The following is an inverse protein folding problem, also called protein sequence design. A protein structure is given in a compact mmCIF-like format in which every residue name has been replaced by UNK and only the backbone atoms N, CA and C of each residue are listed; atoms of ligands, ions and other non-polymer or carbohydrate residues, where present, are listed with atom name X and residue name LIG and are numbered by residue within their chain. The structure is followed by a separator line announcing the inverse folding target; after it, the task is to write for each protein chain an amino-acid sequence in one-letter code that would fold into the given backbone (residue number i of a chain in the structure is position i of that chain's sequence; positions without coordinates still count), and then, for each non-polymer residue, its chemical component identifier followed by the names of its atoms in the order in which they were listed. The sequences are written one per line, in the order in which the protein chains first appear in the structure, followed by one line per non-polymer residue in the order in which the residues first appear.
data_IF_400366454997
#
_entry.id   IF_400366454997
#
_cell.length_a   1.000
_cell.length_b   1.000
_cell.length_c   1.000
_cell.angle_alpha   90.00
_cell.angle_beta   90.00
_cell.angle_gamma   90.00
#
_symmetry.space_group_name_H-M   'P 1'
#
loop_
_entity.id
_entity.type
_entity.pdbx_description
1 polymer ?
#
# COMPACT_ATOMS: atom_id res chain seq x y z
N UNK A 1 3.26 -17.27 -9.59
CA UNK A 1 3.45 -16.21 -8.92
C UNK A 1 3.78 -16.69 -7.60
N UNK A 2 5.39 -15.99 -7.44
CA UNK A 2 6.13 -16.00 -6.22
C UNK A 2 5.80 -15.87 -5.28
N UNK A 3 4.91 -14.57 -4.87
CA UNK A 3 4.09 -14.15 -3.95
C UNK A 3 2.99 -15.04 -3.46
N UNK A 4 2.13 -16.04 -3.75
CA UNK A 4 1.49 -17.13 -3.65
C UNK A 4 1.75 -18.49 -4.33
N UNK A 5 0.97 -18.99 -2.60
CA UNK A 5 1.30 -20.58 -2.70
C UNK A 5 -0.39 -21.01 -2.91
N UNK A 6 -0.97 -21.87 -3.92
CA UNK A 6 -2.15 -22.48 -4.01
C UNK A 6 -2.54 -23.40 -3.05
N UNK A 7 -1.16 -24.54 -1.83
CA UNK A 7 -1.85 -24.40 -0.72
C UNK A 7 -2.08 -24.47 0.66
N UNK A 8 -1.45 -22.86 0.81
CA UNK A 8 -1.51 -22.45 1.51
C UNK A 8 -2.43 -20.97 1.55
N UNK A 9 -2.31 -20.53 0.55
CA UNK A 9 -2.77 -18.96 0.41
C UNK A 9 -4.37 -19.01 0.86
N UNK A 10 -5.01 -17.87 1.51
CA UNK A 10 -5.88 -17.80 2.17
C UNK A 10 -7.06 -17.95 0.92
N UNK A 11 -6.83 -17.29 -0.21
CA UNK A 11 -7.18 -17.57 -1.45
C UNK A 11 -6.97 -17.79 -2.84
N UNK A 12 -7.88 -17.58 -3.65
CA UNK A 12 -7.39 -18.69 -4.87
C UNK A 12 -7.29 -17.56 -5.75
N UNK A 13 -6.52 -17.78 -6.87
CA UNK A 13 -6.26 -17.42 -7.61
C UNK A 13 -6.76 -16.76 -8.85
N UNK A 14 -7.99 -17.19 -8.64
CA UNK A 14 -9.45 -17.11 -9.15
C UNK A 14 -10.01 -15.62 -8.76
N UNK A 15 -10.04 -15.55 -7.45
CA UNK A 15 -10.17 -14.23 -6.52
C UNK A 15 -9.88 -13.18 -6.94
N UNK A 16 -8.52 -13.56 -7.23
CA UNK A 16 -7.20 -12.38 -7.71
C UNK A 16 -7.72 -11.64 -9.21
N UNK A 17 -7.38 -10.42 -9.26
CA UNK A 17 -7.29 -9.39 -10.66
C UNK A 17 -5.91 -8.94 -10.59
N UNK A 18 -5.52 -9.14 -11.82
CA UNK A 18 -4.35 -8.29 -12.01
C UNK A 18 -5.04 -7.07 -12.70
N UNK A 19 -4.53 -5.67 -12.05
CA UNK A 19 -5.17 -5.03 -12.55
C UNK A 19 -3.80 -3.63 -12.66
N UNK A 20 -3.91 -2.66 -14.20
CA UNK A 20 -2.82 -1.95 -14.83
C UNK A 20 -3.46 -0.31 -14.37
N UNK A 21 -2.93 0.01 -13.27
CA UNK A 21 -2.98 1.64 -13.43
C UNK A 21 -2.05 2.85 -14.11
N UNK A 22 -2.10 4.09 -14.10
CA UNK A 22 -1.55 4.95 -14.28
C UNK A 22 -0.99 6.00 -13.25
N UNK A 23 0.50 5.83 -12.54
CA UNK A 23 0.64 7.24 -11.54
C UNK A 23 1.62 8.31 -12.07
N UNK A 24 1.76 9.32 -11.62
CA UNK A 24 3.13 10.28 -11.58
C UNK A 24 4.06 9.69 -10.58
N UNK A 25 4.99 9.87 -10.94
CA UNK A 25 6.27 9.39 -10.52
C UNK A 25 6.95 10.60 -9.74
N UNK A 26 7.84 10.54 -9.03
CA UNK A 26 8.61 11.81 -8.43
C UNK A 26 9.29 12.49 -9.16
N UNK A 27 9.32 11.92 -10.62
CA UNK A 27 9.89 12.79 -11.82
C UNK A 27 8.98 13.98 -12.26
N UNK A 28 7.76 13.62 -12.00
CA UNK A 28 6.17 14.24 -12.36
C UNK A 28 5.38 13.66 -13.86
N UNK A 29 6.41 12.50 -14.14
CA UNK A 29 5.83 12.10 -15.27
C UNK A 29 4.75 10.55 -14.89
N UNK A 30 4.19 10.57 -16.26
CA UNK A 30 3.26 9.09 -16.16
C UNK A 30 3.75 8.25 -16.46
N UNK A 31 3.64 7.05 -15.61
CA UNK A 31 4.43 5.74 -15.56
C UNK A 31 3.27 4.87 -15.38
N UNK A 32 3.04 3.59 -16.03
CA UNK A 32 2.73 2.31 -16.15
C UNK A 32 3.02 1.51 -14.49
N UNK A 33 1.52 1.26 -13.49
CA UNK A 33 2.15 0.52 -12.49
C UNK A 33 1.00 -0.52 -12.83
N UNK A 34 1.34 -2.05 -11.68
CA UNK A 34 0.75 -2.94 -11.44
C UNK A 34 0.35 -3.30 -10.16
N UNK A 35 -0.71 -3.73 -9.87
CA UNK A 35 -1.15 -4.42 -8.53
C UNK A 35 -2.25 -5.68 -8.75
N UNK A 36 -1.82 -6.93 -8.03
CA UNK A 36 -2.72 -7.69 -7.91
C UNK A 36 -3.55 -7.26 -6.96
N UNK A 37 -5.05 -7.41 -6.85
CA UNK A 37 -5.94 -7.17 -5.95
C UNK A 37 -6.85 -8.44 -5.53
N UNK A 38 -7.76 -8.38 -4.74
CA UNK A 38 -9.17 -9.30 -4.71
C UNK A 38 -9.69 -8.56 -5.53
N UNK A 39 -11.00 -9.40 -6.80
CA UNK A 39 -11.88 -9.05 -7.77
C UNK A 39 -12.96 -8.49 -7.00
N UNK A 40 -13.18 -8.09 -5.54
CA UNK A 40 -14.38 -8.00 -4.94
C UNK A 40 -13.81 -5.87 -5.02
N UNK A 41 -12.83 -5.61 -4.79
CA UNK A 41 -12.08 -4.39 -4.17
C UNK A 41 -11.53 -3.97 -5.91
N UNK A 42 -10.83 -4.91 -6.93
CA UNK A 42 -11.07 -4.33 -7.76
C UNK A 42 -10.94 -3.23 -8.51
N UNK A 43 -12.14 -2.59 -8.38
CA UNK A 43 -13.17 -1.25 -9.56
C UNK A 43 -12.38 -0.16 -8.34
N UNK A 44 -12.52 -0.63 -7.42
CA UNK A 44 -12.38 0.47 -6.31
C UNK A 44 -10.92 0.92 -6.68
N UNK A 45 -9.90 0.29 -6.07
CA UNK A 45 -8.88 0.35 -6.89
C UNK A 45 -8.53 0.78 -7.94
N UNK A 46 -8.57 0.46 -8.97
CA UNK A 46 -8.72 1.86 -10.07
C UNK A 46 -9.13 2.96 -9.69
N UNK A 47 -10.46 2.90 -9.34
CA UNK A 47 -10.64 4.56 -8.78
C UNK A 47 -9.86 5.34 -7.96
N UNK A 48 -9.47 4.43 -7.02
CA UNK A 48 -8.35 5.10 -6.28
C UNK A 48 -6.97 5.86 -6.84
N UNK A 49 -6.70 5.24 -8.21
CA UNK A 49 -5.57 5.65 -8.57
C UNK A 49 -5.79 6.58 -9.47
N UNK A 50 -6.87 6.24 -10.14
CA UNK A 50 -7.71 7.14 -11.64
C UNK A 50 -7.71 8.82 -10.47
N UNK A 51 -8.00 9.01 -9.29
CA UNK A 51 -8.45 10.21 -7.95
C UNK A 51 -6.77 10.38 -8.29
N UNK A 52 -5.64 9.73 -7.65
CA UNK A 52 -4.66 10.11 -7.29
C UNK A 52 -3.91 10.79 -8.47
N UNK A 53 -3.50 9.49 -9.61
CA UNK A 53 -3.15 10.04 -11.02
C UNK A 53 -3.71 11.73 -11.27
N UNK A 54 -4.94 11.83 -11.43
CA UNK A 54 -5.41 13.68 -11.83
C UNK A 54 -5.27 14.04 -10.75
N UNK A 55 -5.27 14.18 -9.52
CA UNK A 55 -4.11 14.88 -8.12
C UNK A 55 -2.98 15.18 -8.32
N UNK A 56 -2.41 13.86 -9.57
CA UNK A 56 -0.99 14.65 -9.30
C UNK A 56 -0.08 13.71 -7.77
N UNK A 57 -1.05 13.06 -7.05
CA UNK A 57 0.50 12.64 -5.84
C UNK A 57 1.21 11.73 -6.20
N UNK A 58 1.88 12.00 -6.27
CA UNK A 58 3.28 11.07 -6.71
C UNK A 58 3.52 9.92 -5.65
N UNK A 59 4.29 8.95 -6.76
CA UNK A 59 3.90 7.23 -6.64
C UNK A 59 5.30 7.24 -7.06
N UNK A 60 6.12 6.78 -6.36
CA UNK A 60 7.75 6.13 -6.89
C UNK A 60 7.78 4.79 -8.19
N UNK A 61 6.80 4.18 -7.46
CA UNK A 61 7.34 2.58 -8.38
C UNK A 61 5.95 2.36 -7.46
N UNK A 62 5.39 0.81 -8.78
CA UNK A 62 4.29 -0.17 -8.55
C UNK A 62 4.73 -0.82 -9.55
N UNK A 63 5.47 -2.01 -8.76
CA UNK A 63 5.48 -2.93 -9.44
C UNK A 63 4.79 -4.67 -8.46
N UNK A 64 4.44 -5.01 -9.37
CA UNK A 64 4.26 -6.78 -8.10
C UNK A 64 5.48 -7.52 -7.64
N UNK A 65 5.02 -7.79 -6.07
CA UNK A 65 5.68 -8.01 -5.16
C UNK A 65 6.83 -9.21 -5.73
N UNK A 66 6.41 -10.21 -6.94
CA UNK A 66 7.06 -10.67 -7.57
C UNK A 66 8.39 -10.39 -8.00
N UNK A 67 8.35 -9.17 -8.84
CA UNK A 67 9.66 -8.87 -9.09
C UNK A 67 10.83 -8.46 -7.78
N UNK A 68 10.57 -8.76 -6.74
CA UNK A 68 10.83 -8.56 -5.37
C UNK A 68 11.26 -10.22 -5.12
N UNK A 69 11.03 -11.54 -5.85
CA UNK A 69 10.79 -12.71 -5.20
C UNK A 69 9.68 -13.18 -4.40
N UNK A 70 8.67 -12.58 -3.77
CA UNK A 70 7.48 -12.57 -2.82
C UNK A 70 8.31 -11.81 -1.02
N UNK A 71 9.50 -11.04 -1.36
CA UNK A 71 10.19 -10.48 -0.43
C UNK A 71 8.88 -8.98 -0.36
N UNK A 72 8.49 -9.28 1.03
CA UNK A 72 7.86 -7.79 1.25
C UNK A 72 9.00 -6.85 1.78
N UNK A 73 10.10 -7.00 2.53
CA UNK A 73 11.31 -6.10 3.04
C UNK A 73 11.98 -5.57 2.01
N UNK A 74 12.13 -6.27 0.43
CA UNK A 74 13.03 -6.04 -0.62
C UNK A 74 11.45 -5.07 -1.00
N UNK A 75 10.59 -5.49 -1.59
CA UNK A 75 9.50 -4.84 -1.91
C UNK A 75 9.56 -2.95 -1.21
N UNK A 76 9.54 -3.02 0.04
CA UNK A 76 9.29 -1.89 0.65
C UNK A 76 10.82 -1.13 0.57
N UNK A 77 11.38 -1.75 0.84
CA UNK A 77 12.99 -1.07 0.85
C UNK A 77 13.56 -0.44 -0.70
N UNK A 78 12.81 -1.09 -1.48
CA UNK A 78 12.58 -0.12 -2.82
C UNK A 78 11.52 0.86 -3.48
N UNK A 79 11.13 1.60 -1.66
CA UNK A 79 9.32 2.12 -2.31
C UNK A 79 8.51 1.76 -3.17
N UNK A 80 8.40 0.40 -2.94
CA UNK A 80 6.85 -0.06 -3.95
C UNK A 80 6.02 0.07 -3.40
N UNK A 81 4.62 0.67 -3.71
CA UNK A 81 3.54 0.81 -4.14
C UNK A 81 2.92 -0.70 -4.41
N UNK A 82 2.11 -1.28 -3.21
CA UNK A 82 2.28 -3.04 -3.45
C UNK A 82 0.73 -2.83 -3.21
N UNK A 83 -0.10 -4.31 -3.49
CA UNK A 83 -1.29 -4.88 -2.60
C UNK A 83 -1.16 -6.75 -2.68
N UNK A 84 -1.81 -7.24 -3.36
CA UNK A 84 -1.59 -8.70 -2.80
C UNK A 84 0.28 -9.17 -2.78
N UNK A 85 0.32 -9.66 -1.89
CA UNK A 85 1.18 -10.36 -0.93
C UNK A 85 0.98 -11.45 -0.18
N UNK A 86 1.04 -12.87 -0.44
CA UNK A 86 0.41 -14.09 0.25
C UNK A 86 1.96 -13.98 1.50
N UNK A 87 1.30 -13.72 2.67
CA UNK A 87 2.20 -13.72 3.80
C UNK A 87 1.21 -13.57 5.09
N UNK A 88 1.74 -14.03 6.20
CA UNK A 88 1.47 -13.56 7.63
C UNK A 88 1.82 -12.59 8.12
N UNK A 89 1.37 -11.83 8.78
CA UNK A 89 1.89 -10.69 9.45
C UNK A 89 2.92 -10.91 9.99
N UNK A 90 4.05 -9.73 10.40
CA UNK A 90 5.40 -9.86 11.09
C UNK A 90 5.22 -10.60 12.06
N UNK A 91 5.66 -11.68 12.59
CA UNK A 91 5.66 -12.37 13.90
C UNK A 91 4.47 -12.84 14.37
N UNK A 92 3.67 -12.71 13.63
CA UNK A 92 2.65 -13.39 14.05
C UNK A 92 1.81 -14.83 13.15
N UNK A 93 0.98 -15.03 13.82
CA UNK A 93 0.10 -16.44 13.32
C UNK A 93 -1.07 -16.12 12.04
N UNK A 94 -1.93 -14.82 12.27
CA UNK A 94 -2.35 -14.17 11.36
C UNK A 94 -1.94 -13.66 10.14
N UNK A 95 -2.93 -14.38 9.10
CA UNK A 95 -2.82 -13.98 7.60
C UNK A 95 -2.80 -12.11 7.56
N UNK A 96 -2.35 -11.64 6.75
CA UNK A 96 -1.89 -10.11 6.99
C UNK A 96 -3.18 -9.78 5.76
N UNK A 97 -3.67 -8.79 5.81
CA UNK A 97 -4.82 -8.17 4.49
C UNK A 97 -4.42 -8.60 2.85
N UNK A 98 -3.14 -8.16 2.72
CA UNK A 98 -2.63 -8.55 1.70
C UNK A 98 -2.35 -9.70 1.17
N UNK A 99 -2.91 -10.57 2.26
CA UNK A 99 -2.57 -12.23 1.86
C UNK A 99 -3.90 -12.45 1.10
N UNK A 100 -5.19 -11.56 1.02
CA UNK A 100 -6.70 -11.53 1.03
C UNK A 100 -6.54 -10.91 -0.12
N UNK A 101 -5.69 -10.28 -0.87
CA UNK A 101 -5.53 -9.03 -2.01
C UNK A 101 -6.65 -7.71 -0.80
N UNK A 102 -6.80 -7.08 -0.26
CA UNK A 102 -7.50 -6.57 0.30
C UNK A 102 -6.90 -5.46 1.00
N UNK A 103 -5.76 -5.32 1.04
CA UNK A 103 -4.65 -3.77 1.15
C UNK A 103 -3.87 -3.54 0.31
N UNK A 104 -3.64 -2.19 0.34
CA UNK A 104 -2.52 -1.64 -1.02
C UNK A 104 -1.77 -0.91 0.52
N UNK A 105 -0.18 -0.52 0.19
CA UNK A 105 0.36 0.09 0.52
C UNK A 105 1.32 1.05 0.00
N UNK A 106 1.31 2.02 0.09
CA UNK A 106 1.83 3.19 -0.84
C UNK A 106 3.17 4.39 -0.27
N UNK A 107 3.92 4.18 -0.89
CA UNK A 107 5.34 4.74 -0.72
C UNK A 107 5.84 4.92 0.54
N UNK A 108 6.08 3.28 0.49
CA UNK A 108 6.97 2.74 2.09
C UNK A 108 8.12 3.14 2.20
N UNK A 109 8.85 4.12 1.58
CA UNK A 109 9.72 4.98 2.13
C UNK A 109 9.64 6.43 2.83
N UNK A 110 8.11 7.05 2.33
CA UNK A 110 7.76 8.51 2.70
C UNK A 110 6.31 7.78 3.71
N UNK A 111 6.42 6.88 3.82
CA UNK A 111 4.94 6.53 4.69
C UNK A 111 5.60 5.09 5.68
N UNK A 112 6.35 5.12 6.51
CA UNK A 112 6.92 3.93 7.24
C UNK A 112 6.04 3.14 7.85
N UNK A 113 5.96 2.22 8.49
CA UNK A 113 5.65 1.28 9.12
C UNK A 113 6.54 1.22 10.55
N UNK A 114 5.63 1.72 11.43
CA UNK A 114 6.44 1.94 13.07
C UNK A 114 6.12 1.00 13.88
N UNK A 115 7.14 -0.27 14.48
CA UNK A 115 6.69 -1.29 15.47
C UNK A 115 7.63 -0.98 16.77
N UNK A 116 7.03 -0.62 17.55
CA UNK A 116 7.88 0.21 18.51
C UNK A 116 8.85 0.92 18.51
N UNK A 117 10.45 0.96 18.65
CA UNK A 117 11.43 1.58 18.00
C UNK A 117 11.75 1.42 16.91
N UNK A 118 11.46 0.25 15.80
CA UNK A 118 11.91 0.27 15.19
C UNK A 118 10.92 0.94 13.63
N UNK A 119 11.81 1.15 12.80
CA UNK A 119 10.99 2.13 11.03
C UNK A 119 11.38 1.22 10.17
N UNK A 120 10.50 0.42 9.67
CA UNK A 120 10.52 -0.12 8.37
C UNK A 120 9.86 0.37 7.08
N UNK A 121 10.55 0.38 6.00
CA UNK A 121 11.94 0.44 5.67
C UNK A 121 13.08 0.91 6.44
N UNK A 122 14.29 0.66 6.62
CA UNK A 122 15.24 1.61 7.22
C UNK A 122 15.16 2.83 6.62
N UNK A 123 15.54 3.14 5.23
CA UNK A 123 15.37 4.19 4.88
C UNK A 123 13.78 5.16 4.83
N UNK A 124 12.99 4.44 5.42
CA UNK A 124 11.98 5.90 5.88
C UNK A 124 12.85 6.26 7.16
N UNK A 125 13.16 6.01 8.01
CA UNK A 125 13.54 6.70 9.15
C UNK A 125 13.92 8.49 9.34
N UNK A 126 14.11 8.90 8.05
CA UNK A 126 13.89 10.28 8.26
C UNK A 126 12.14 10.86 7.68
N UNK A 127 11.21 9.85 7.57
CA UNK A 127 9.83 10.16 7.97
C UNK A 127 9.11 9.70 8.72
N UNK A 128 9.84 8.63 9.81
CA UNK A 128 9.27 8.63 11.03
C UNK A 128 8.49 9.46 11.75
N UNK A 129 8.69 10.72 11.47
CA UNK A 129 8.60 11.99 12.70
C UNK A 129 8.42 13.03 11.99
N UNK A 130 7.95 12.96 10.63
CA UNK A 130 7.13 13.63 9.80
C UNK A 130 5.88 14.42 10.02
N UNK A 131 5.51 15.78 10.46
CA UNK A 131 3.93 15.81 10.96
C UNK A 131 3.11 15.64 9.78
N UNK A 132 2.22 15.09 10.38
CA UNK A 132 0.94 14.42 9.15
C UNK A 132 -0.48 15.48 9.19
N UNK A 133 -0.42 16.01 10.02
CA UNK A 133 -1.05 16.84 10.09
C UNK A 133 -2.08 18.11 9.29
N UNK A 134 -3.13 18.46 9.23
CA UNK A 134 -3.96 19.05 8.02
C UNK A 134 -3.11 20.29 7.63
N UNK A 135 -2.36 20.87 8.58
CA UNK A 135 -1.80 22.03 8.14
C UNK A 135 -0.25 22.04 7.81
N UNK A 136 0.08 21.10 7.82
CA UNK A 136 1.39 20.55 8.07
C UNK A 136 1.68 20.80 6.32
N UNK A 137 3.21 21.75 6.27
CA UNK A 137 4.02 21.36 5.02
C UNK A 137 3.66 20.00 4.20
N UNK A 138 3.10 20.15 2.99
CA UNK A 138 2.90 18.74 2.21
C UNK A 138 3.74 18.37 1.83
N UNK A 139 4.87 17.35 2.42
CA UNK A 139 5.79 16.69 1.13
C UNK A 139 5.44 15.63 0.16
N UNK A 140 6.35 15.57 -0.75
CA UNK A 140 5.95 15.03 -2.06
C UNK A 140 6.18 13.01 -1.52
N UNK A 141 4.50 12.55 -1.76
CA UNK A 141 4.21 11.40 -1.33
C UNK A 141 3.68 11.00 -0.20
N UNK A 142 4.13 11.77 1.00
CA UNK A 142 3.94 11.68 2.20
C UNK A 142 2.41 11.37 2.66
N UNK A 143 1.55 11.20 3.28
CA UNK A 143 0.40 10.48 3.36
C UNK A 143 0.25 11.72 4.67
N UNK A 144 -1.23 12.38 4.82
CA UNK A 144 -1.30 13.40 6.17
C UNK A 144 -2.61 13.49 6.26
N UNK A 145 -3.10 14.26 7.40
CA UNK A 145 -4.55 13.84 7.44
C UNK A 145 -5.41 15.11 6.08
N UNK A 146 -6.36 14.49 5.58
CA UNK A 146 -7.54 15.32 5.19
C UNK A 146 -6.71 15.09 3.13
N UNK A 147 -5.84 14.60 3.18
CA UNK A 147 -5.02 14.74 1.82
C UNK A 147 -5.86 13.63 0.92
N UNK A 148 -5.47 13.67 -0.22
CA UNK A 148 -6.47 12.99 -1.42
C UNK A 148 -6.50 11.34 -0.83
N UNK A 149 -5.35 10.89 -0.43
CA UNK A 149 -5.05 9.32 -0.51
C UNK A 149 -6.13 8.88 0.68
N UNK A 150 -6.08 9.66 1.75
CA UNK A 150 -6.89 9.53 2.92
C UNK A 150 -8.63 9.49 2.46
N UNK A 151 -8.72 10.61 1.75
CA UNK A 151 -10.24 10.83 1.33
C UNK A 151 -10.66 10.17 0.34
N UNK A 152 -10.13 9.55 -0.49
CA UNK A 152 -10.34 8.25 -1.41
C UNK A 152 -10.46 6.88 -0.74
N UNK A 153 -10.05 6.83 -0.07
CA UNK A 153 -10.11 5.32 0.63
C UNK A 153 -11.14 5.45 2.13
N UNK A 154 -10.97 6.38 2.21
CA UNK A 154 -12.40 6.59 3.61
C UNK A 154 -13.85 6.90 3.26
N UNK A 155 -13.48 7.26 1.39
CA UNK A 155 -14.78 7.21 1.27
C UNK A 155 -15.64 5.68 0.57
N UNK A 156 -14.74 4.83 0.09
CA UNK A 156 -14.40 3.33 -0.18
C UNK A 156 -14.76 2.84 1.30
N UNK A 157 -14.74 3.68 2.74
CA UNK A 157 -15.10 2.92 4.00
C UNK A 157 -13.63 1.66 4.52
N UNK A 158 -12.45 2.11 4.04
CA UNK A 158 -11.26 1.48 3.82
C UNK A 158 -10.58 2.05 5.38
N UNK A 159 -10.10 1.16 5.94
CA UNK A 159 -8.98 1.45 7.31
C UNK A 159 -7.30 1.98 6.89
N UNK A 160 -7.06 3.35 7.25
CA UNK A 160 -5.60 3.58 7.45
C UNK A 160 -5.09 2.90 8.58
N UNK A 161 -4.06 2.59 8.21
CA UNK A 161 -2.96 2.19 9.49
C UNK A 161 -2.20 2.95 9.86
N UNK A 162 -2.37 4.38 9.42
CA UNK A 162 -1.25 5.66 10.19
C UNK A 162 -2.26 5.36 11.61
N UNK A 163 -3.54 4.72 11.81
CA UNK A 163 -4.19 5.60 13.32
C UNK A 163 -3.97 4.12 14.18
N UNK A 164 -3.04 2.99 13.87
CA UNK A 164 -3.04 2.08 14.70
C UNK A 164 -2.08 2.49 15.92
N UNK A 165 -2.16 1.79 17.00
CA UNK A 165 -1.03 2.38 18.47
C UNK A 165 0.37 1.99 17.82
N UNK A 166 1.10 1.22 16.38
CA UNK A 166 2.17 1.17 16.06
C UNK A 166 1.46 1.68 14.59
N UNK A 167 1.95 2.92 14.06
CA UNK A 167 1.31 3.26 13.60
C UNK A 167 2.14 2.21 11.97
N UNK A 168 1.20 2.24 10.92
CA UNK A 168 1.78 1.75 9.31
C UNK A 168 1.38 2.58 8.25
N UNK A 169 2.17 3.65 8.15
CA UNK A 169 1.39 4.89 7.12
C UNK A 169 1.03 4.91 5.78
N UNK A 170 2.11 4.07 5.52
CA UNK A 170 1.43 2.63 3.97
C UNK A 170 0.57 2.47 3.69
N UNK A 171 -0.04 1.87 4.71
CA UNK A 171 -1.47 0.60 4.69
C UNK A 171 -3.01 1.35 4.71
N UNK A 172 -3.49 0.54 3.82
CA UNK A 172 -4.60 0.59 3.59
C UNK A 172 -5.36 -0.90 3.71
N UNK A 173 -6.97 -1.08 4.33
CA UNK A 173 -6.84 -2.27 4.44
C UNK A 173 -8.78 -2.03 4.43
N UNK A 174 -9.09 -2.75 3.38
CA UNK A 174 -10.84 -2.69 2.74
C UNK A 174 -11.42 -3.42 4.36
N UNK A 175 -12.80 -2.71 4.41
CA UNK A 175 -13.36 -3.49 5.28
C UNK A 175 -13.72 -4.91 5.35
N UNK A 176 -14.00 -5.71 6.52
CA UNK A 176 -13.91 -7.15 6.50
C UNK A 176 -15.83 -7.21 5.18
N UNK A 177 -15.54 -8.27 5.00
CA UNK A 177 -16.08 -8.56 4.46
C UNK A 177 -17.57 -9.17 5.26
N UNK A 178 -18.87 -8.74 4.74
CA UNK A 178 -20.07 -8.96 5.97
C UNK A 178 -20.30 -10.63 6.15
#
# INVERSE_FOLDING_TARGET
MRSHDPATCPVPLTDLRHVVVTHVGFDGRARRGELVVHADVAADVVSVFETLYASRFPIERMLLVDEYGGDDNRSMAANNTSAYNCRRVAGQQNWSDHAYGRAVDINPVQNPYIVGSEVRPPAAAAFAQVDRSSDAPALPGVIREGDVVLQVFERLGWEWGGDFSDPDYQHFSAPAQP
#
